data_IF_812062723956
#
_entry.id   IF_812062723956
#
_cell.length_a   1.000
_cell.length_b   1.000
_cell.length_c   1.000
_cell.angle_alpha   90.00
_cell.angle_beta   90.00
_cell.angle_gamma   90.00
#
_symmetry.space_group_name_H-M   'P 1'
#
loop_
_entity.id
_entity.type
_entity.pdbx_description
1 polymer ?
#
# COMPACT_ATOMS: atom_id res chain seq x y z
N UNK A 1 5.46 -8.34 5.62
CA UNK A 1 5.10 -8.02 4.77
C UNK A 1 6.29 -7.61 4.14
N UNK A 2 6.04 -7.73 2.88
CA UNK A 2 6.94 -6.95 1.40
C UNK A 2 7.40 -5.71 1.29
N UNK A 3 8.11 -5.15 1.33
CA UNK A 3 8.93 -3.82 1.70
C UNK A 3 9.31 -3.60 -0.06
N UNK A 4 9.02 -2.88 -0.48
CA UNK A 4 9.54 -2.51 -1.56
C UNK A 4 10.36 -0.89 -1.75
N UNK A 5 11.48 -0.76 -2.24
CA UNK A 5 12.45 0.58 -2.32
C UNK A 5 12.91 0.72 -3.38
N UNK A 6 13.12 1.70 -4.06
CA UNK A 6 14.22 1.98 -4.86
C UNK A 6 15.55 2.18 -4.42
N UNK A 7 16.28 1.37 -5.27
CA UNK A 7 18.27 1.73 -4.95
C UNK A 7 18.73 2.87 -5.72
N UNK A 8 19.98 3.17 -5.60
CA UNK A 8 20.60 4.06 -6.12
C UNK A 8 20.75 3.99 -7.79
N UNK A 9 20.79 3.09 -8.56
CA UNK A 9 20.87 3.20 -10.22
C UNK A 9 18.95 3.01 -10.25
N UNK A 10 18.24 3.23 -9.81
CA UNK A 10 16.77 3.50 -9.82
C UNK A 10 16.45 1.88 -9.71
N UNK A 11 16.55 1.04 -9.95
CA UNK A 11 15.99 -0.57 -9.79
C UNK A 11 15.17 -0.37 -8.28
N UNK A 12 14.12 -1.37 -8.49
CA UNK A 12 13.22 -1.87 -7.50
C UNK A 12 13.70 -2.90 -6.93
N UNK A 13 13.72 -2.70 -5.29
CA UNK A 13 14.30 -3.85 -4.25
C UNK A 13 12.99 -4.07 -3.55
N UNK A 14 13.25 -5.66 -3.19
CA UNK A 14 12.02 -6.05 -2.21
C UNK A 14 12.29 -7.01 -1.19
N UNK A 15 12.23 -7.24 0.41
CA UNK A 15 12.47 -8.13 0.97
C UNK A 15 11.52 -7.84 2.00
N UNK A 16 11.18 -9.34 3.02
CA UNK A 16 10.08 -9.11 3.98
C UNK A 16 10.80 -8.44 5.02
N UNK A 17 9.42 -7.27 5.38
CA UNK A 17 10.01 -6.91 7.04
C UNK A 17 9.02 -6.91 7.64
N UNK A 18 9.41 -7.09 8.95
CA UNK A 18 8.32 -7.20 10.05
C UNK A 18 7.96 -5.76 10.98
N UNK A 19 6.59 -5.96 10.55
CA UNK A 19 6.14 -4.09 10.94
C UNK A 19 6.29 -4.59 12.64
N UNK A 20 6.84 -4.16 13.75
CA UNK A 20 6.96 -4.56 14.77
C UNK A 20 6.04 -3.86 15.90
N UNK A 21 5.25 -2.67 15.49
CA UNK A 21 4.62 -1.89 16.42
C UNK A 21 3.64 -1.22 15.30
N UNK A 22 1.93 -0.82 15.89
CA UNK A 22 0.78 -0.50 15.29
C UNK A 22 0.41 0.65 16.36
N UNK A 23 0.45 1.61 16.35
CA UNK A 23 -0.46 2.58 17.32
C UNK A 23 -0.57 4.14 16.30
N UNK A 24 -0.97 4.78 16.84
CA UNK A 24 -2.12 5.88 16.82
C UNK A 24 -1.80 6.20 15.04
N UNK A 25 -2.75 5.07 13.87
CA UNK A 25 -2.27 5.54 12.62
C UNK A 25 -0.71 5.25 12.31
N UNK A 26 0.40 4.92 12.74
CA UNK A 26 1.47 4.90 12.57
C UNK A 26 2.12 3.36 12.58
N UNK A 27 2.84 2.87 11.91
CA UNK A 27 3.70 1.82 11.66
C UNK A 27 4.99 2.10 11.67
N UNK A 28 5.37 1.25 12.59
CA UNK A 28 7.01 1.18 13.30
C UNK A 28 7.59 -0.18 12.73
N UNK A 29 8.83 0.05 12.41
CA UNK A 29 9.64 -1.22 11.90
C UNK A 29 11.06 -0.96 12.27
N UNK A 30 11.81 -1.77 11.72
CA UNK A 30 13.78 -1.43 12.16
C UNK A 30 14.73 -2.51 11.12
N UNK A 31 15.75 -1.69 10.85
CA UNK A 31 16.80 -2.32 10.08
C UNK A 31 17.73 -2.13 10.59
N UNK A 32 19.01 -3.06 10.26
CA UNK A 32 20.22 -2.40 10.83
C UNK A 32 21.37 -1.66 9.65
N UNK A 33 22.13 -0.53 9.90
CA UNK A 33 22.62 -0.12 9.64
C UNK A 33 23.29 0.06 8.38
N UNK A 34 23.74 -1.36 8.96
CA UNK A 34 24.90 -2.06 7.19
C UNK A 34 23.93 -2.71 6.06
N UNK A 35 22.34 -2.90 6.23
CA UNK A 35 22.00 -3.58 5.06
C UNK A 35 21.81 -2.66 3.75
N UNK A 36 21.83 -2.75 2.89
CA UNK A 36 21.35 -1.78 1.76
C UNK A 36 19.97 -1.42 1.76
N UNK A 37 19.07 -1.95 2.51
CA UNK A 37 17.59 -1.58 2.64
C UNK A 37 17.79 -0.24 3.39
N UNK A 38 18.46 -0.10 4.99
CA UNK A 38 18.43 0.89 5.30
C UNK A 38 19.29 2.20 4.31
N UNK A 39 20.33 1.92 3.74
CA UNK A 39 21.43 2.51 2.92
C UNK A 39 19.92 3.62 2.32
N UNK A 40 18.88 2.59 1.25
CA UNK A 40 18.11 2.99 0.47
C UNK A 40 16.90 3.65 0.84
N UNK A 41 16.67 3.51 2.22
CA UNK A 41 15.65 4.73 3.19
C UNK A 41 16.02 5.82 3.36
N UNK A 42 17.75 5.55 3.46
CA UNK A 42 18.14 7.11 3.90
C UNK A 42 18.43 7.76 2.88
N UNK A 43 18.48 7.50 1.62
CA UNK A 43 18.54 8.04 0.45
C UNK A 43 17.47 8.45 0.10
N UNK A 44 16.49 7.72 -0.20
CA UNK A 44 14.92 7.80 -0.83
C UNK A 44 14.13 7.45 0.06
N UNK A 45 13.08 8.51 1.12
CA UNK A 45 12.49 7.88 1.86
C UNK A 45 10.94 7.84 1.92
N UNK A 46 10.96 6.81 0.02
CA UNK A 46 9.75 6.00 0.02
C UNK A 46 9.60 4.60 0.29
N UNK A 47 8.48 4.08 0.04
CA UNK A 47 8.07 3.02 0.08
C UNK A 47 6.70 2.25 -0.24
N UNK A 48 7.23 1.30 -0.59
CA UNK A 48 5.80 0.55 -1.15
C UNK A 48 6.14 -1.01 -0.10
N UNK A 49 4.78 -0.90 0.32
CA UNK A 49 4.45 -2.51 1.25
C UNK A 49 3.25 -2.67 0.56
N UNK A 50 3.20 -4.29 1.20
CA UNK A 50 2.32 -5.01 0.56
C UNK A 50 2.01 -6.62 1.76
N UNK A 51 0.73 -6.70 2.08
CA UNK A 51 0.55 -8.04 2.57
C UNK A 51 -1.15 -8.70 2.21
N UNK A 52 -0.91 -9.58 2.65
CA UNK A 52 -2.34 -10.34 1.82
C UNK A 52 -2.34 -11.19 3.38
N UNK A 53 -3.53 -11.86 3.79
CA UNK A 53 -3.62 -12.84 4.60
C UNK A 53 -4.59 -13.87 3.95
N UNK A 54 -5.08 -14.95 4.91
CA UNK A 54 -5.46 -16.63 4.23
C UNK A 54 -6.25 -16.01 3.75
N UNK A 55 -7.31 -15.34 3.62
CA UNK A 55 -8.67 -14.83 3.66
C UNK A 55 -8.76 -14.21 2.07
N UNK A 56 -7.63 -13.56 1.55
CA UNK A 56 -7.23 -12.97 0.08
C UNK A 56 -7.66 -11.50 0.69
N UNK A 57 -7.83 -11.43 1.83
CA UNK A 57 -7.98 -9.56 2.13
C UNK A 57 -6.37 -9.41 2.16
N UNK A 58 -6.31 -8.28 0.95
CA UNK A 58 -4.93 -7.43 0.56
C UNK A 58 -4.80 -5.83 1.27
N UNK A 59 -3.59 -5.62 1.42
CA UNK A 59 -3.70 -3.94 2.06
C UNK A 59 -1.58 -3.89 1.00
N UNK A 60 -1.77 -2.67 0.60
CA UNK A 60 -1.21 -2.16 -0.01
C UNK A 60 -0.59 -0.60 0.50
N UNK A 61 0.68 0.08 0.79
CA UNK A 61 0.75 0.82 0.91
C UNK A 61 1.78 1.62 0.79
N UNK A 62 1.50 3.05 0.19
CA UNK A 62 2.60 3.73 -0.45
C UNK A 62 3.03 5.14 0.28
N UNK A 63 3.85 5.07 1.17
CA UNK A 63 4.15 5.96 1.98
C UNK A 63 5.67 6.29 2.27
N UNK A 64 5.86 7.89 2.91
CA UNK A 64 7.04 7.86 3.29
C UNK A 64 7.67 7.53 4.49
N UNK A 65 8.34 7.41 4.81
CA UNK A 65 9.52 7.21 6.00
C UNK A 65 10.02 7.85 6.38
N UNK A 66 10.26 8.11 8.07
CA UNK A 66 11.03 8.64 9.01
C UNK A 66 11.65 7.70 9.78
N UNK A 67 13.00 7.97 9.70
CA UNK A 67 13.89 7.78 10.93
C UNK A 67 13.38 8.12 12.41
N UNK A 68 13.26 7.51 13.12
CA UNK A 68 12.97 8.21 14.56
C UNK A 68 14.68 8.58 15.30
N UNK A 69 14.95 10.22 16.04
CA UNK A 69 15.53 9.93 16.92
C UNK A 69 16.12 9.72 18.01
N UNK A 70 14.77 9.00 19.03
CA UNK A 70 15.08 8.51 20.53
C UNK A 70 15.80 7.02 20.30
N UNK A 71 16.76 6.83 19.37
CA UNK A 71 17.04 5.28 18.97
C UNK A 71 17.08 4.29 19.65
N UNK A 72 17.66 4.69 20.92
CA UNK A 72 17.53 3.44 22.42
C UNK A 72 16.58 3.25 22.55
N UNK A 73 15.56 4.08 23.25
CA UNK A 73 14.81 3.94 23.90
C UNK A 73 13.25 3.69 22.62
N UNK A 74 13.61 3.45 21.34
CA UNK A 74 12.47 2.77 20.31
C UNK A 74 13.17 1.64 20.19
N UNK A 75 14.59 0.96 19.88
CA UNK A 75 14.87 -0.12 19.80
C UNK A 75 14.07 -0.73 21.71
N UNK A 76 14.93 -0.18 22.27
CA UNK A 76 14.47 -0.66 23.25
C UNK A 76 12.72 -1.71 23.71
N UNK A 77 12.07 -0.27 23.29
CA UNK A 77 10.37 -0.76 23.08
C UNK A 77 10.18 -1.85 22.18
N UNK A 78 10.81 -1.99 21.01
CA UNK A 78 10.48 -2.87 20.24
C UNK A 78 10.93 -4.63 20.20
N UNK A 79 11.93 -4.14 21.34
CA UNK A 79 12.42 -5.63 21.38
C UNK A 79 11.28 -5.82 22.87
N UNK A 80 11.16 -5.47 23.98
CA UNK A 80 10.10 -5.55 24.01
C UNK A 80 8.62 -5.63 23.95
N UNK A 81 8.43 -5.28 23.18
CA UNK A 81 7.26 -5.48 22.43
C UNK A 81 7.04 -7.35 21.74
N UNK A 82 8.16 -7.19 21.07
CA UNK A 82 8.82 -8.29 20.18
C UNK A 82 10.23 -9.22 20.97
N UNK A 83 9.57 -9.94 21.69
CA UNK A 83 10.67 -10.31 22.75
C UNK A 83 11.29 -11.75 21.82
N UNK A 84 11.11 -12.07 20.43
CA UNK A 84 11.69 -12.97 19.64
C UNK A 84 12.83 -12.48 18.90
N UNK A 85 13.02 -11.24 18.80
CA UNK A 85 13.97 -10.54 18.29
C UNK A 85 15.68 -10.41 18.90
N UNK A 86 14.86 -10.74 20.45
CA UNK A 86 17.00 -11.15 21.10
C UNK A 86 17.52 -12.26 20.82
N UNK A 87 16.60 -13.20 19.99
CA UNK A 87 17.44 -14.16 19.64
C UNK A 87 18.51 -14.38 18.21
N UNK A 88 17.60 -13.02 17.46
CA UNK A 88 18.61 -12.32 16.28
C UNK A 88 19.90 -11.13 16.98
N UNK A 89 19.09 -10.55 17.82
CA UNK A 89 20.27 -9.31 17.67
C UNK A 89 20.26 -9.31 19.68
N UNK A 90 21.12 -10.21 20.27
CA UNK A 90 20.77 -10.40 21.68
C UNK A 90 21.74 -9.60 22.40
N UNK A 91 21.46 -8.76 23.58
CA UNK A 91 22.31 -7.91 24.27
C UNK A 91 22.17 -6.55 23.77
N UNK A 92 23.65 -5.79 23.57
CA UNK A 92 23.60 -4.63 23.15
C UNK A 92 23.96 -4.46 21.35
N UNK A 93 24.12 -5.87 20.83
CA UNK A 93 24.10 -5.47 19.55
C UNK A 93 23.01 -5.70 18.43
N UNK A 94 21.82 -5.11 19.51
CA UNK A 94 20.70 -4.42 18.57
C UNK A 94 20.41 -3.42 18.52
N UNK A 95 21.58 -2.38 19.39
CA UNK A 95 21.56 -0.88 18.70
C UNK A 95 22.63 -0.79 17.25
N UNK A 96 22.63 -2.16 16.90
CA UNK A 96 22.75 -1.70 15.43
C UNK A 96 21.88 -1.45 14.66
N UNK A 97 20.49 -1.77 14.49
CA UNK A 97 19.48 -1.40 14.22
C UNK A 97 18.88 -0.06 14.62
N UNK A 98 18.41 0.84 13.07
CA UNK A 98 17.43 1.88 13.19
C UNK A 98 15.71 1.80 13.34
N UNK A 99 14.94 2.75 14.38
CA UNK A 99 13.52 2.36 14.07
C UNK A 99 13.30 3.62 13.08
N UNK A 100 12.37 3.29 12.51
CA UNK A 100 11.91 3.82 11.09
C UNK A 100 10.02 4.07 11.83
N UNK A 101 9.53 5.28 11.18
CA UNK A 101 7.91 5.30 11.18
C UNK A 101 7.50 5.41 9.88
N UNK A 102 6.34 5.08 9.78
CA UNK A 102 5.79 5.44 8.39
C UNK A 102 4.28 6.33 8.60
N UNK A 103 3.93 7.52 8.97
CA UNK A 103 3.02 8.24 9.47
C UNK A 103 2.42 9.00 8.49
N UNK A 104 2.71 8.60 6.81
CA UNK A 104 1.79 9.33 5.61
C UNK A 104 2.10 8.78 4.76
N UNK A 105 0.79 8.48 3.74
CA UNK A 105 1.01 7.74 2.70
C UNK A 105 -0.69 7.62 2.54
N UNK A 106 -0.74 6.78 1.02
CA UNK A 106 -1.91 5.92 0.47
C UNK A 106 -2.08 4.42 0.63
N UNK A 107 -3.29 4.48 1.36
CA UNK A 107 -3.38 2.42 1.68
C UNK A 107 -4.78 2.37 0.99
N UNK A 108 -4.58 1.18 0.49
CA UNK A 108 -5.34 0.41 -0.35
C UNK A 108 -6.10 -0.87 0.34
N UNK A 109 -7.05 -1.16 0.68
CA UNK A 109 -7.61 -2.53 1.23
C UNK A 109 -8.19 -2.93 -0.18
N UNK A 110 -8.42 -4.46 -0.38
CA UNK A 110 -8.70 -4.93 -1.57
C UNK A 110 -8.66 -6.55 -0.89
N UNK A 111 -10.27 -6.89 -0.90
CA UNK A 111 -10.89 -8.23 -0.61
C UNK A 111 -11.47 -8.88 -1.37
N UNK A 112 -10.66 -10.23 -2.42
CA UNK A 112 -11.01 -10.97 -3.20
C UNK A 112 -12.12 -11.76 -2.90
N UNK A 113 -12.07 -12.28 -1.37
CA UNK A 113 -12.82 -13.62 -0.67
C UNK A 113 -14.60 -12.83 -1.06
N UNK A 114 -14.99 -11.41 -1.39
CA UNK A 114 -15.97 -11.35 -1.35
C UNK A 114 -16.88 -11.48 -2.76
N UNK A 115 -17.78 -11.22 -2.66
CA UNK A 115 -18.73 -11.30 -4.03
C UNK A 115 -19.73 -9.80 -3.72
N UNK A 116 -20.14 -9.09 -4.42
CA UNK A 116 -18.69 -8.48 -5.27
C UNK A 116 -17.49 -7.62 -4.43
N UNK A 117 -16.48 -8.14 -4.98
CA UNK A 117 -15.07 -7.70 -4.38
C UNK A 117 -15.18 -5.88 -3.66
N UNK A 118 -14.37 -6.21 -2.88
CA UNK A 118 -14.68 -4.94 -2.41
C UNK A 118 -13.18 -4.22 -1.93
N UNK A 119 -12.89 -2.94 -2.38
CA UNK A 119 -11.79 -2.28 -2.85
C UNK A 119 -11.78 -0.82 -1.54
N UNK A 120 -11.32 -0.61 -0.95
CA UNK A 120 -11.38 0.42 -0.29
C UNK A 120 -9.71 1.01 -0.34
N UNK A 121 -10.24 2.85 -0.05
CA UNK A 121 -8.78 3.10 -0.18
C UNK A 121 -8.82 4.66 0.74
N UNK A 122 -7.92 4.29 1.69
CA UNK A 122 -7.48 5.40 3.25
C UNK A 122 -6.64 6.20 2.67
N UNK A 123 -6.34 7.74 3.50
CA UNK A 123 -5.06 8.04 3.97
C UNK A 123 -4.41 7.68 5.49
N UNK A 124 -2.88 7.76 5.24
CA UNK A 124 -2.49 7.86 6.41
C UNK A 124 -1.49 9.19 6.98
N UNK A 125 -2.01 9.97 7.58
CA UNK A 125 -1.52 11.44 8.11
C UNK A 125 -2.05 11.88 7.46
N UNK A 126 -1.69 13.19 6.99
CA UNK A 126 -2.03 14.11 6.14
C UNK A 126 -1.83 13.92 4.62
N UNK A 127 -1.82 12.90 4.34
CA UNK A 127 -1.84 12.80 2.75
C UNK A 127 -2.52 12.83 1.66
N UNK A 128 -2.98 13.14 0.56
CA UNK A 128 -3.88 13.57 -0.26
C UNK A 128 -4.31 12.10 -0.70
N UNK A 129 -5.40 11.65 -0.24
CA UNK A 129 -5.94 10.64 -1.36
C UNK A 129 -6.15 11.05 -2.92
N UNK A 130 -4.98 10.17 -3.64
CA UNK A 130 -5.60 10.32 -5.14
C UNK A 130 -7.01 9.43 -5.40
N UNK A 131 -8.11 9.95 -5.87
CA UNK A 131 -9.06 9.48 -6.78
C UNK A 131 -8.89 8.30 -7.93
N UNK A 132 -8.80 6.97 -7.55
CA UNK A 132 -7.65 6.20 -9.04
C UNK A 132 -8.99 5.38 -9.27
N UNK A 133 -9.53 5.10 -10.55
CA UNK A 133 -10.28 4.45 -10.69
C UNK A 133 -10.81 4.55 -12.39
N UNK A 134 -11.90 4.26 -12.79
CA UNK A 134 -12.47 4.31 -14.26
C UNK A 134 -13.94 4.94 -13.80
N UNK A 135 -14.50 5.88 -14.77
CA UNK A 135 -15.20 6.91 -14.75
C UNK A 135 -16.03 6.62 -16.35
N UNK A 136 -17.27 7.38 -16.38
CA UNK A 136 -18.04 7.18 -17.55
C UNK A 136 -18.43 8.82 -17.63
N UNK A 137 -17.71 9.68 -19.05
CA UNK A 137 -17.57 11.12 -19.35
C UNK A 137 -18.93 11.40 -20.12
N UNK A 138 -19.26 12.47 -19.90
CA UNK A 138 -20.49 12.87 -20.97
C UNK A 138 -20.54 12.79 -22.23
N UNK A 139 -19.36 12.16 -22.75
CA UNK A 139 -19.17 11.46 -23.78
C UNK A 139 -20.31 10.53 -24.10
N UNK A 140 -21.41 9.94 -23.23
CA UNK A 140 -21.49 8.26 -23.25
C UNK A 140 -23.15 8.59 -23.78
N UNK A 141 -23.15 7.75 -25.01
CA UNK A 141 -24.14 7.44 -25.67
C UNK A 141 -25.34 6.50 -25.04
N UNK A 142 -24.96 6.40 -23.60
CA UNK A 142 -26.27 4.85 -23.20
C UNK A 142 -25.98 3.80 -24.23
N UNK A 143 -25.42 3.14 -24.39
CA UNK A 143 -25.68 1.96 -25.48
C UNK A 143 -25.59 0.88 -24.17
N UNK A 144 -25.22 0.50 -22.95
CA UNK A 144 -25.19 0.05 -21.92
C UNK A 144 -24.19 -1.07 -21.84
N UNK A 145 -23.50 -1.46 -23.20
CA UNK A 145 -22.18 -2.81 -23.66
C UNK A 145 -21.42 -2.50 -22.22
N UNK A 146 -20.91 -1.26 -21.39
CA UNK A 146 -20.41 -1.70 -20.34
C UNK A 146 -20.91 -2.15 -19.26
N UNK A 147 -21.77 -1.96 -19.13
CA UNK A 147 -23.10 -2.71 -17.92
C UNK A 147 -23.08 -4.51 -18.25
N UNK A 148 -23.10 -4.26 -19.25
CA UNK A 148 -23.45 -6.46 -19.97
C UNK A 148 -22.18 -6.83 -19.81
N UNK A 149 -21.12 -6.08 -19.88
CA UNK A 149 -19.53 -6.83 -19.80
C UNK A 149 -19.11 -6.54 -18.68
N UNK A 150 -19.53 -6.35 -17.77
CA UNK A 150 -18.56 -5.92 -16.33
C UNK A 150 -19.08 -7.33 -15.80
N UNK A 151 -17.53 -7.34 -14.91
CA UNK A 151 -17.45 -9.17 -14.60
C UNK A 151 -17.86 -9.14 -13.04
N UNK A 152 -17.95 -8.01 -13.05
CA UNK A 152 -18.52 -7.37 -11.28
C UNK A 152 -19.81 -7.06 -10.93
N UNK A 153 -20.35 -6.99 -12.17
CA UNK A 153 -22.06 -5.89 -12.43
C UNK A 153 -21.82 -5.08 -11.43
N UNK A 154 -20.69 -3.94 -11.21
CA UNK A 154 -20.73 -3.27 -10.41
C UNK A 154 -20.95 -1.35 -11.20
N UNK A 155 -21.71 -1.70 -12.57
CA UNK A 155 -21.59 -0.32 -13.76
C UNK A 155 -23.41 -0.75 -13.37
N UNK A 156 -24.11 0.65 -12.50
CA UNK A 156 -25.25 0.47 -13.00
C UNK A 156 -25.82 2.29 -13.51
N UNK A 157 -26.62 2.26 -14.18
CA UNK A 157 -27.46 3.72 -14.71
C UNK A 157 -26.03 4.77 -14.86
N UNK A 158 -24.92 3.89 -15.71
CA UNK A 158 -24.09 4.65 -15.95
C UNK A 158 -22.59 5.26 -14.99
N UNK A 159 -22.89 4.31 -13.95
CA UNK A 159 -22.03 5.23 -12.60
C UNK A 159 -21.52 3.95 -12.61
N UNK A 160 -19.89 3.87 -12.08
CA UNK A 160 -18.97 2.84 -11.61
C UNK A 160 -18.93 2.85 -9.94
N UNK A 161 -19.50 1.91 -9.78
CA UNK A 161 -19.73 1.72 -8.04
C UNK A 161 -18.06 1.50 -7.96
N UNK A 162 -17.12 2.16 -7.45
CA UNK A 162 -15.49 1.93 -7.41
C UNK A 162 -15.16 1.27 -6.06
N UNK A 163 -16.05 0.83 -5.49
CA UNK A 163 -15.76 -0.07 -4.19
C UNK A 163 -15.74 -1.59 -4.43
N UNK A 164 -16.16 -1.62 -5.50
CA UNK A 164 -16.68 -2.99 -6.40
C UNK A 164 -16.11 -3.35 -7.76
N UNK A 165 -15.14 -2.29 -8.03
CA UNK A 165 -14.54 -2.49 -9.40
C UNK A 165 -12.92 -3.22 -9.25
N UNK A 166 -13.08 -3.80 -9.97
CA UNK A 166 -11.47 -4.43 -10.52
C UNK A 166 -10.82 -3.44 -11.00
N UNK A 167 -11.21 -2.57 -11.74
CA UNK A 167 -10.12 -1.97 -12.57
C UNK A 167 -9.59 -2.50 -13.80
N UNK A 168 -10.17 -3.60 -13.84
CA UNK A 168 -9.75 -4.54 -14.97
C UNK A 168 -9.50 -3.62 -16.84
N UNK A 169 -10.57 -2.84 -16.58
CA UNK A 169 -10.43 -1.76 -18.52
C UNK A 169 -11.36 -2.37 -19.20
N UNK A 170 -11.76 -3.46 -18.90
CA UNK A 170 -12.82 -4.35 -20.00
C UNK A 170 -13.91 -3.05 -20.73
N UNK A 171 -14.74 -2.48 -19.75
CA UNK A 171 -15.45 -1.35 -20.03
C UNK A 171 -14.74 -0.18 -21.29
N UNK A 172 -13.64 0.30 -20.40
CA UNK A 172 -13.05 1.09 -21.36
C UNK A 172 -12.52 0.57 -22.88
N UNK A 173 -12.18 -0.55 -23.10
CA UNK A 173 -11.54 -1.27 -24.29
C UNK A 173 -13.13 -1.41 -24.78
N UNK A 174 -14.06 -1.47 -24.35
CA UNK A 174 -15.32 -1.96 -25.45
C UNK A 174 -16.45 -1.06 -25.63
N UNK A 175 -15.70 0.26 -25.30
CA UNK A 175 -16.61 1.90 -25.25
C UNK A 175 -16.27 1.77 -26.84
N UNK A 176 -17.78 1.97 -27.45
CA UNK A 176 -17.50 1.97 -28.97
C UNK A 176 -17.86 4.05 -29.31
N UNK A 177 -17.40 4.56 -28.27
CA UNK A 177 -17.41 6.00 -28.38
C UNK A 177 -15.91 6.90 -27.66
N UNK A 178 -15.39 5.98 -26.84
CA UNK A 178 -14.62 6.40 -25.89
C UNK A 178 -15.17 7.12 -24.63
N UNK A 179 -15.86 6.70 -24.30
CA UNK A 179 -16.18 7.73 -23.08
C UNK A 179 -16.41 7.04 -22.10
N UNK A 180 -15.22 5.92 -21.59
CA UNK A 180 -14.77 5.39 -20.38
C UNK A 180 -13.74 5.73 -20.34
N UNK A 181 -13.19 6.21 -18.82
CA UNK A 181 -11.77 6.91 -18.88
C UNK A 181 -10.99 6.59 -17.50
N UNK A 182 -10.07 6.44 -17.96
CA UNK A 182 -9.32 6.23 -16.06
C UNK A 182 -9.13 7.86 -15.53
N UNK A 183 -9.23 7.44 -13.90
CA UNK A 183 -9.03 8.50 -13.27
C UNK A 183 -8.29 8.46 -12.26
N UNK A 184 -7.32 9.36 -12.36
CA UNK A 184 -5.89 9.23 -11.51
C UNK A 184 -4.72 8.10 -11.60
N UNK A 185 -3.46 8.33 -11.70
CA UNK A 185 -2.59 7.55 -12.61
C UNK A 185 -0.88 8.13 -12.33
#
# INVERSE_FOLDING_TARGET
MAFATVDANGLPQIRIIDVMIVEDEKLYFCTARGKDFYLQLMKNNQVAITGMNKDYQMIRLNGKVKKLSDHKNWIDRIFKENPTMNTVYPNDSRYILEAFCIDNGEIEFFDLGKEPIERQSFRLGNSKLNEKGIIISDACIKCGKCERICPQKCIENYVINQNHCLHCGLCFEQCPVNAVERRGG
#
